data_IF_926562002472
#
_entry.id   IF_926562002472
#
_cell.length_a   1.000
_cell.length_b   1.000
_cell.length_c   1.000
_cell.angle_alpha   90.00
_cell.angle_beta   90.00
_cell.angle_gamma   90.00
#
_symmetry.space_group_name_H-M   'P 1'
#
loop_
_entity.id
_entity.type
_entity.pdbx_description
1 polymer ?
#
# COMPACT_ATOMS: atom_id res chain seq x y z
N UNK A 1 -14.67 -24.37 4.14
CA UNK A 1 -15.00 -22.57 4.86
C UNK A 1 -14.90 -21.37 4.48
N UNK A 2 -16.22 -20.65 3.82
CA UNK A 2 -15.94 -19.11 2.79
C UNK A 2 -16.08 -18.11 3.80
N UNK A 3 -14.79 -17.77 3.58
CA UNK A 3 -13.89 -16.79 4.14
C UNK A 3 -14.55 -15.25 3.48
N UNK A 4 -14.84 -13.74 3.70
CA UNK A 4 -15.00 -13.05 3.48
C UNK A 4 -13.57 -12.55 2.96
N UNK A 5 -14.11 -11.16 2.08
CA UNK A 5 -12.67 -10.96 0.89
C UNK A 5 -11.90 -10.23 2.81
N UNK A 6 -12.26 -9.51 3.03
CA UNK A 6 -11.86 -8.73 4.41
C UNK A 6 -10.72 -9.31 5.28
N UNK A 7 -11.67 -10.81 5.77
CA UNK A 7 -10.79 -11.94 6.43
C UNK A 7 -9.32 -12.15 5.70
N UNK A 8 -9.53 -12.70 4.60
CA UNK A 8 -8.39 -13.16 3.76
C UNK A 8 -7.34 -12.17 3.63
N UNK A 9 -7.62 -11.06 3.36
CA UNK A 9 -6.20 -10.09 3.03
C UNK A 9 -5.89 -9.89 4.78
N UNK A 10 -6.56 -9.56 5.84
CA UNK A 10 -6.05 -9.41 6.67
C UNK A 10 -5.30 -10.34 7.24
N UNK A 11 -5.49 -12.41 6.90
CA UNK A 11 -4.54 -12.99 7.22
C UNK A 11 -3.35 -12.91 6.36
N UNK A 12 -3.57 -12.54 5.21
CA UNK A 12 -2.23 -12.24 4.43
C UNK A 12 -1.40 -11.10 5.10
N UNK A 13 -1.79 -9.67 5.24
CA UNK A 13 -1.65 -8.94 6.23
C UNK A 13 -0.49 -8.93 7.22
N UNK A 14 -1.19 -10.40 8.06
CA UNK A 14 -0.47 -10.85 9.04
C UNK A 14 0.83 -11.79 8.72
N UNK A 15 0.53 -12.31 7.53
CA UNK A 15 1.55 -13.48 7.40
C UNK A 15 2.74 -12.32 6.81
N UNK A 16 2.68 -11.61 6.22
CA UNK A 16 3.55 -10.67 5.74
C UNK A 16 4.46 -9.87 6.57
N UNK A 17 3.42 -9.15 7.54
CA UNK A 17 4.46 -8.94 8.88
C UNK A 17 5.15 -9.83 9.40
N UNK A 18 4.23 -11.22 9.42
CA UNK A 18 5.51 -12.01 10.80
C UNK A 18 6.67 -12.89 9.50
N UNK A 19 6.25 -12.94 8.47
CA UNK A 19 7.85 -13.35 7.37
C UNK A 19 8.51 -12.21 7.75
N UNK A 20 8.62 -10.52 7.62
CA UNK A 20 9.02 -9.62 7.47
C UNK A 20 9.37 -9.20 5.77
N UNK A 21 8.80 -9.84 4.83
CA UNK A 21 8.88 -10.07 3.58
C UNK A 21 8.68 -8.49 2.96
N UNK A 22 7.60 -7.59 3.56
CA UNK A 22 6.69 -6.52 3.24
C UNK A 22 6.67 -5.51 4.36
N UNK A 23 6.87 -4.17 4.41
CA UNK A 23 6.66 -3.30 5.13
C UNK A 23 4.93 -3.41 5.08
N UNK A 24 4.57 -2.88 6.17
CA UNK A 24 2.97 -2.80 6.36
C UNK A 24 2.64 -1.19 6.07
N UNK A 25 2.06 -1.23 5.45
CA UNK A 25 1.47 0.05 5.02
C UNK A 25 -0.19 0.49 5.65
N UNK A 26 -0.70 1.77 4.98
CA UNK A 26 -1.96 1.98 5.90
C UNK A 26 -2.44 3.20 4.68
N UNK A 27 -4.19 3.27 4.84
CA UNK A 27 -4.88 3.87 3.97
C UNK A 27 -5.16 4.66 4.98
N UNK A 28 -5.57 6.29 5.17
CA UNK A 28 -6.27 6.75 5.73
C UNK A 28 -6.94 8.09 4.75
N UNK A 29 -8.30 7.94 5.48
CA UNK A 29 -9.29 8.35 4.58
C UNK A 29 -8.95 10.30 4.77
N UNK A 30 -9.07 10.83 4.14
CA UNK A 30 -9.31 12.53 4.68
C UNK A 30 -9.79 12.90 5.79
N UNK A 31 -10.81 12.29 5.98
CA UNK A 31 -11.47 12.39 7.23
C UNK A 31 -10.82 12.18 8.58
N UNK A 32 -10.21 10.82 8.58
CA UNK A 32 -9.18 10.49 9.40
C UNK A 32 -8.42 10.92 9.55
N UNK A 33 -7.53 11.71 8.67
CA UNK A 33 -6.78 12.69 8.63
C UNK A 33 -6.97 14.46 9.25
N UNK A 34 -8.15 14.84 8.93
CA UNK A 34 -8.42 15.77 9.43
C UNK A 34 -8.84 15.84 11.26
N UNK A 35 -9.00 14.82 11.24
CA UNK A 35 -9.70 14.17 12.63
C UNK A 35 -7.83 13.95 13.80
N UNK A 36 -6.71 13.82 12.47
CA UNK A 36 -5.45 13.67 13.03
C UNK A 36 -4.97 14.76 13.78
N UNK A 37 -3.98 14.79 14.82
CA UNK A 37 -2.88 15.96 15.22
C UNK A 37 -1.91 15.08 15.59
N UNK A 38 -0.86 16.68 15.17
CA UNK A 38 0.68 16.00 15.66
C UNK A 38 0.49 16.04 16.91
N UNK A 39 1.92 15.61 17.57
CA UNK A 39 2.31 15.39 19.23
C UNK A 39 1.92 16.87 19.61
N UNK A 40 2.13 17.81 19.69
CA UNK A 40 1.91 19.03 19.99
C UNK A 40 0.20 19.36 20.33
N UNK A 41 -1.00 18.54 19.60
CA UNK A 41 -1.67 18.57 19.43
C UNK A 41 -2.50 19.54 18.14
N UNK A 42 -1.29 20.16 17.26
CA UNK A 42 -1.54 21.26 16.08
C UNK A 42 -2.23 19.85 14.97
N UNK A 43 -3.22 20.59 14.31
CA UNK A 43 -4.00 20.25 13.46
C UNK A 43 -3.06 20.01 12.09
N UNK A 44 -3.41 19.00 11.49
CA UNK A 44 -2.72 18.25 10.03
C UNK A 44 -2.75 19.73 8.78
N UNK A 45 -1.75 20.11 7.88
CA UNK A 45 -1.80 21.00 7.57
C UNK A 45 -2.79 21.11 6.48
N UNK A 46 -3.78 21.52 6.20
CA UNK A 46 -4.77 21.31 4.68
C UNK A 46 -4.55 21.18 3.76
N UNK A 47 -3.50 21.82 3.49
CA UNK A 47 -2.66 21.03 1.83
C UNK A 47 -2.59 19.67 1.73
N UNK A 48 -2.43 19.13 2.70
CA UNK A 48 -2.51 17.78 3.23
C UNK A 48 -3.66 16.80 3.22
N UNK A 49 -4.97 17.25 2.82
CA UNK A 49 -6.66 17.08 2.70
C UNK A 49 -6.18 16.34 1.49
N UNK A 50 -6.12 14.71 1.68
CA UNK A 50 -6.77 13.53 0.81
C UNK A 50 -6.31 12.75 1.69
N UNK A 51 -6.28 11.77 0.76
CA UNK A 51 -6.21 9.62 0.74
C UNK A 51 -5.19 9.91 1.00
N UNK A 52 -4.94 9.15 1.68
CA UNK A 52 -3.24 8.88 1.92
C UNK A 52 -2.66 7.70 2.10
N UNK A 53 -1.88 7.19 1.60
CA UNK A 53 -1.09 5.90 1.50
C UNK A 53 0.28 6.16 2.58
N UNK A 54 0.15 5.28 3.53
CA UNK A 54 1.26 5.72 4.54
C UNK A 54 2.28 4.29 4.50
N UNK A 55 3.17 4.62 5.09
CA UNK A 55 4.01 2.74 4.54
C UNK A 55 5.53 3.50 4.75
N UNK A 56 6.15 2.46 5.17
CA UNK A 56 7.90 2.76 5.15
C UNK A 56 8.56 1.78 3.93
N UNK A 57 9.85 2.99 3.76
CA UNK A 57 10.80 2.84 2.67
C UNK A 57 12.35 2.58 3.40
N UNK A 58 13.04 2.46 2.30
CA UNK A 58 14.53 2.38 2.90
C UNK A 58 14.80 3.70 2.76
N UNK A 59 15.93 3.71 4.15
CA UNK A 59 16.42 5.12 4.07
C UNK A 59 17.12 5.65 3.27
N UNK A 60 17.51 5.19 2.40
CA UNK A 60 18.26 6.12 1.08
C UNK A 60 17.46 6.54 0.08
N UNK A 61 16.35 5.58 0.30
CA UNK A 61 15.43 6.66 -0.69
C UNK A 61 14.76 7.81 -0.08
N UNK A 62 14.47 7.43 0.94
CA UNK A 62 13.77 8.70 2.08
C UNK A 62 14.95 10.19 1.79
N UNK A 63 16.51 9.77 1.91
CA UNK A 63 17.38 10.61 1.71
C UNK A 63 17.38 11.19 0.26
N UNK A 64 16.79 10.85 -0.84
CA UNK A 64 17.27 11.24 -2.03
C UNK A 64 16.01 11.89 -1.85
N UNK A 65 14.47 11.22 -1.62
CA UNK A 65 13.48 12.50 -1.29
C UNK A 65 13.92 13.88 -0.97
N UNK A 66 14.54 13.97 0.45
CA UNK A 66 15.16 14.82 1.21
C UNK A 66 15.72 15.63 0.33
N UNK A 67 16.78 15.17 -0.41
CA UNK A 67 17.64 15.87 -1.44
C UNK A 67 16.50 16.88 -2.45
N UNK A 68 15.36 16.33 -2.57
CA UNK A 68 14.60 17.08 -3.34
C UNK A 68 14.73 16.32 -5.10
N UNK A 69 14.74 15.49 -4.95
CA UNK A 69 15.03 14.30 -6.01
C UNK A 69 14.02 14.31 -6.85
N UNK A 70 14.04 14.43 -8.28
CA UNK A 70 12.64 14.20 -9.18
C UNK A 70 11.89 12.83 -8.52
N UNK A 71 11.15 12.87 -8.72
CA UNK A 71 9.69 11.61 -8.45
C UNK A 71 9.23 11.25 -9.74
N UNK A 72 8.98 9.86 -9.89
CA UNK A 72 8.33 9.80 -10.91
C UNK A 72 6.99 8.56 -10.04
N UNK A 73 5.58 8.90 -10.60
CA UNK A 73 4.87 8.65 -9.79
C UNK A 73 4.15 7.33 -11.11
N UNK A 74 3.50 5.95 -10.83
CA UNK A 74 3.11 5.22 -11.18
C UNK A 74 1.24 4.21 -10.39
N UNK A 75 0.32 4.27 -11.60
CA UNK A 75 -0.61 3.47 -10.77
C UNK A 75 -0.79 2.35 -12.02
N UNK A 76 -1.56 1.07 -11.26
CA UNK A 76 -1.55 0.11 -11.49
C UNK A 76 -2.70 -0.62 -11.09
N UNK A 77 -3.97 -0.87 -12.12
CA UNK A 77 -4.92 -2.32 -10.85
C UNK A 77 -4.29 -3.14 -12.24
N UNK A 78 -4.55 -4.36 -10.93
CA UNK A 78 -4.39 -5.90 -11.98
C UNK A 78 -5.65 -6.73 -10.92
N UNK A 79 -6.45 -7.65 -11.48
CA UNK A 79 -7.14 -8.58 -11.37
C UNK A 79 -6.61 -9.68 -11.20
N UNK A 80 -6.47 -10.09 -9.48
CA UNK A 80 -5.91 -11.25 -9.03
C UNK A 80 -6.43 -12.59 -9.36
N UNK A 81 -5.92 -14.14 -9.63
CA UNK A 81 -6.62 -15.14 -10.43
C UNK A 81 -7.86 -15.28 -9.76
N UNK A 82 -7.97 -15.18 -8.39
CA UNK A 82 -9.12 -15.02 -7.64
C UNK A 82 -9.91 -14.24 -7.29
N UNK A 83 -10.08 -13.00 -8.41
CA UNK A 83 -11.58 -11.97 -9.15
C UNK A 83 -10.99 -10.65 -7.98
N UNK A 84 -10.32 -10.96 -7.12
CA UNK A 84 -9.88 -9.88 -6.28
C UNK A 84 -8.84 -8.71 -7.12
N UNK A 85 -9.08 -7.33 -6.92
CA UNK A 85 -8.37 -6.69 -7.82
C UNK A 85 -7.45 -6.18 -6.82
N UNK A 86 -6.42 -5.33 -7.23
CA UNK A 86 -5.57 -4.91 -6.25
C UNK A 86 -4.87 -3.77 -7.13
N UNK A 87 -4.79 -2.90 -6.63
CA UNK A 87 -4.29 -1.45 -6.90
C UNK A 87 -2.62 -1.69 -6.28
N UNK A 88 -1.71 -1.41 -7.40
CA UNK A 88 -0.28 -0.89 -6.73
C UNK A 88 0.24 0.14 -7.56
N UNK A 89 0.81 1.37 -6.71
CA UNK A 89 1.07 2.44 -6.81
C UNK A 89 2.88 2.31 -6.40
N UNK A 90 2.84 2.80 -7.58
CA UNK A 90 4.66 3.36 -7.75
C UNK A 90 5.37 4.63 -6.77
N UNK A 91 6.13 4.82 -6.66
CA UNK A 91 6.89 6.00 -6.49
C UNK A 91 8.69 5.25 -6.94
N UNK A 92 8.81 6.22 -7.78
CA UNK A 92 10.46 5.88 -8.37
C UNK A 92 11.21 7.31 -8.36
N UNK A 93 12.35 7.14 -7.71
CA UNK A 93 13.78 8.35 -7.23
C UNK A 93 15.01 7.36 -8.00
N UNK A 94 15.44 8.25 -8.90
CA UNK A 94 16.63 7.33 -9.82
C UNK A 94 16.77 6.00 -9.87
N UNK A 95 17.20 5.26 -9.02
CA UNK A 95 17.09 3.55 -9.22
C UNK A 95 16.87 2.78 -8.26
N UNK A 96 15.59 3.84 -6.88
CA UNK A 96 14.57 2.98 -6.37
C UNK A 96 13.52 3.15 -6.47
N UNK A 97 12.67 2.60 -6.37
CA UNK A 97 11.65 2.02 -6.50
C UNK A 97 10.59 1.94 -4.77
N UNK A 98 9.72 2.59 -4.77
CA UNK A 98 8.67 1.97 -3.60
C UNK A 98 7.01 1.73 -4.31
N UNK A 99 6.85 0.59 -3.58
CA UNK A 99 5.15 0.20 -4.15
C UNK A 99 4.73 0.00 -3.30
N UNK A 100 3.21 0.45 -3.32
CA UNK A 100 2.02 -0.07 -2.18
C UNK A 100 1.19 -1.20 -3.05
N UNK A 101 0.75 -1.96 -2.17
CA UNK A 101 0.42 -2.79 -2.84
C UNK A 101 -1.46 -2.80 -2.06
N UNK A 102 -2.39 -2.65 -2.95
CA UNK A 102 -3.46 -2.45 -2.15
C UNK A 102 -4.84 -3.33 -2.62
N UNK A 103 -5.14 -4.00 -1.71
CA UNK A 103 -6.14 -5.22 -2.43
C UNK A 103 -7.37 -4.28 -2.21
N UNK A 104 -8.18 -4.54 -3.64
CA UNK A 104 -9.40 -3.39 -3.14
C UNK A 104 -10.40 -4.21 -3.14
N UNK A 105 -10.12 -5.08 -1.48
CA UNK A 105 -11.31 -5.53 -0.93
C UNK A 105 -11.70 -4.73 0.38
N UNK A 106 -13.02 -3.96 0.08
CA UNK A 106 -12.73 -2.68 0.80
C UNK A 106 -13.64 -1.74 0.51
N UNK A 107 -15.12 -1.21 1.15
CA UNK A 107 -15.62 0.24 0.94
C UNK A 107 -14.37 1.52 0.45
N UNK A 108 -13.64 1.47 1.72
CA UNK A 108 -13.08 2.79 1.42
C UNK A 108 -11.72 2.90 0.59
N UNK A 109 -11.14 1.73 0.06
CA UNK A 109 -9.99 1.60 -0.99
C UNK A 109 -11.00 1.99 -2.29
N UNK A 110 -12.06 1.47 -2.30
CA UNK A 110 -12.62 1.57 -3.96
C UNK A 110 -13.71 3.15 -3.19
N UNK A 111 -13.55 3.58 -2.28
CA UNK A 111 -14.20 5.09 -2.50
C UNK A 111 -12.78 5.87 -2.85
N UNK A 112 -11.36 5.70 -2.97
CA UNK A 112 -10.14 6.01 -2.66
C UNK A 112 -10.28 5.99 -4.40
N UNK A 113 -10.48 5.22 -4.79
CA UNK A 113 -10.37 4.45 -6.36
C UNK A 113 -11.33 5.39 -7.36
N UNK A 114 -12.41 5.37 -6.59
CA UNK A 114 -13.34 6.89 -7.60
C UNK A 114 -13.40 7.88 -7.05
N UNK A 115 -12.60 8.57 -5.63
CA UNK A 115 -11.98 9.46 -5.80
C UNK A 115 -10.72 10.57 -6.39
N UNK A 116 -10.15 9.37 -7.11
CA UNK A 116 -9.00 9.75 -7.96
C UNK A 116 -9.55 11.08 -9.01
N UNK A 117 -8.84 12.11 -9.30
CA UNK A 117 -9.37 13.22 -10.00
C UNK A 117 -9.95 13.83 -9.60
N UNK A 118 -10.39 13.69 -8.07
CA UNK A 118 -11.42 15.09 -7.58
C UNK A 118 -10.15 15.09 -6.16
N UNK A 119 -10.08 14.30 -5.24
CA UNK A 119 -9.48 14.25 -4.51
C UNK A 119 -7.69 14.01 -4.64
N UNK A 120 -6.81 14.74 -3.84
CA UNK A 120 -5.75 14.33 -4.17
C UNK A 120 -4.69 12.85 -3.40
N UNK A 121 -4.48 12.34 -3.91
CA UNK A 121 -3.74 11.18 -3.37
C UNK A 121 -2.04 11.62 -2.85
N UNK A 122 -2.11 11.50 -1.49
CA UNK A 122 -1.07 12.28 -0.43
C UNK A 122 -0.14 10.90 0.21
N UNK A 123 1.41 10.68 -0.18
CA UNK A 123 2.18 9.48 0.18
C UNK A 123 2.90 9.81 1.79
N UNK A 124 2.90 8.98 2.37
CA UNK A 124 4.00 9.65 4.15
C UNK A 124 4.37 8.52 4.23
N UNK A 125 5.85 8.52 3.89
CA UNK A 125 7.09 7.55 3.65
C UNK A 125 7.60 7.60 4.94
N UNK A 126 7.74 6.62 5.78
CA UNK A 126 8.71 6.89 7.01
C UNK A 126 9.95 5.60 6.56
N UNK A 127 10.76 5.34 7.89
CA UNK A 127 11.72 4.27 7.73
C UNK A 127 11.12 3.89 9.46
N UNK A 128 11.49 2.27 9.31
CA UNK A 128 10.56 1.48 10.16
C UNK A 128 11.34 1.94 11.29
N UNK A 129 12.60 2.49 11.75
CA UNK A 129 13.33 2.60 12.73
C UNK A 129 13.72 3.71 12.95
N UNK A 130 12.93 5.02 12.01
CA UNK A 130 13.58 6.40 12.15
C UNK A 130 12.03 7.23 12.73
N UNK A 131 12.53 8.38 13.65
CA UNK A 131 11.74 8.96 14.18
C UNK A 131 11.10 10.32 12.31
N UNK A 132 11.98 9.75 11.63
CA UNK A 132 11.68 11.09 10.11
C UNK A 132 10.56 10.65 9.27
N UNK A 133 8.97 11.38 9.44
CA UNK A 133 8.62 10.70 8.02
C UNK A 133 8.54 12.32 6.99
N UNK A 134 8.23 11.73 6.01
CA UNK A 134 8.49 12.76 4.73
C UNK A 134 6.83 12.73 4.29
N UNK A 135 5.56 13.75 4.24
CA UNK A 135 4.96 13.86 3.34
C UNK A 135 5.38 14.48 1.86
N UNK A 136 4.74 13.56 0.95
CA UNK A 136 4.82 14.27 -0.16
C UNK A 136 3.18 14.17 -0.84
N UNK A 137 2.53 15.04 -1.07
CA UNK A 137 1.51 15.55 -1.58
C UNK A 137 1.57 15.53 -2.92
N UNK A 138 1.05 14.66 -3.62
CA UNK A 138 0.69 13.99 -5.08
C UNK A 138 -0.31 14.23 -5.61
N UNK A 139 -0.18 15.29 -7.33
CA UNK A 139 -1.31 15.45 -7.45
C UNK A 139 -1.58 14.04 -8.83
N UNK A 140 -2.45 13.74 -8.17
CA UNK A 140 -3.11 11.94 -8.96
C UNK A 140 -3.95 12.34 -9.99
N UNK A 141 -3.29 12.27 -10.94
CA UNK A 141 -4.51 12.29 -12.75
C UNK A 141 -4.75 10.81 -12.88
N UNK A 142 -5.77 10.45 -12.83
CA UNK A 142 -6.48 9.71 -13.79
C UNK A 142 -5.88 8.85 -14.91
N UNK A 143 -5.30 9.60 -15.48
CA UNK A 143 -4.54 9.22 -16.84
C UNK A 143 -3.24 7.93 -16.15
N UNK A 144 -3.02 8.56 -14.83
CA UNK A 144 -1.51 7.38 -14.17
C UNK A 144 -2.18 5.91 -14.00
N UNK A 145 -3.13 5.37 -14.12
CA UNK A 145 -4.30 4.35 -13.96
C UNK A 145 -4.01 3.41 -15.20
N UNK A 146 -3.22 2.65 -14.96
CA UNK A 146 -3.43 1.43 -16.57
C UNK A 146 -3.90 0.58 -15.79
N UNK A 147 -4.95 0.11 -16.68
CA UNK A 147 -5.71 -1.37 -16.15
C UNK A 147 -5.12 -2.17 -16.71
N UNK A 148 -4.48 -3.23 -15.80
CA UNK A 148 -3.74 -4.36 -17.27
C UNK A 148 -4.52 -5.47 -16.24
N UNK A 149 -5.32 -6.24 -17.05
CA UNK A 149 -6.09 -7.69 -17.30
C UNK A 149 -4.85 -8.85 -17.74
N UNK A 150 -4.35 -9.27 -16.35
CA UNK A 150 -3.81 -10.45 -16.37
C UNK A 150 -4.45 -11.48 -15.93
N UNK A 151 -4.48 -12.66 -17.61
CA UNK A 151 -5.52 -13.63 -17.26
C UNK A 151 -4.37 -14.27 -17.05
N UNK A 152 -4.80 -15.35 -15.48
CA UNK A 152 -4.15 -16.74 -15.41
C UNK A 152 -5.16 -17.73 -14.76
N UNK A 153 -5.12 -18.79 -15.57
CA UNK A 153 -6.21 -19.71 -15.84
C UNK A 153 -6.31 -20.12 -14.13
N UNK A 154 -7.61 -20.77 -13.82
CA UNK A 154 -7.77 -21.23 -12.25
C UNK A 154 -8.79 -22.14 -12.41
N UNK A 155 -8.36 -23.45 -12.29
CA UNK A 155 -9.74 -24.27 -11.36
C UNK A 155 -9.54 -24.50 -9.90
N UNK A 156 -10.46 -23.92 -9.17
CA UNK A 156 -10.58 -24.27 -7.62
C UNK A 156 -9.71 -23.68 -7.01
N UNK A 157 -10.04 -22.24 -6.01
CA UNK A 157 -8.86 -22.02 -5.06
C UNK A 157 -9.64 -21.97 -3.66
N UNK A 158 -8.40 -22.07 -2.73
CA UNK A 158 -8.63 -22.00 -1.38
C UNK A 158 -7.97 -20.70 -0.69
N UNK A 159 -8.50 -20.03 0.72
CA UNK A 159 -7.77 -19.26 1.10
C UNK A 159 -6.34 -18.93 1.32
N UNK A 160 -5.72 -20.31 1.02
CA UNK A 160 -4.38 -20.24 1.13
C UNK A 160 -3.92 -19.82 -0.08
N UNK A 161 -4.38 -19.67 -1.43
CA UNK A 161 -3.80 -19.44 -2.56
C UNK A 161 -4.28 -18.21 -3.03
N UNK A 162 -5.73 -16.80 -1.98
CA UNK A 162 -5.63 -16.06 -2.02
C UNK A 162 -4.27 -15.31 -1.70
N UNK A 163 -3.73 -15.90 -0.57
CA UNK A 163 -2.58 -14.99 0.21
C UNK A 163 -1.07 -15.44 -0.66
N UNK A 164 -1.40 -16.81 -1.31
CA UNK A 164 -0.21 -16.43 -1.93
C UNK A 164 -0.27 -15.97 -3.42
N UNK A 165 -1.72 -15.73 -4.12
CA UNK A 165 -1.52 -14.79 -5.21
C UNK A 165 -1.01 -13.46 -4.62
N UNK A 166 -1.18 -12.54 -3.84
CA UNK A 166 -0.99 -11.21 -3.26
C UNK A 166 0.15 -11.09 -2.62
N UNK A 167 0.80 -12.35 -2.55
CA UNK A 167 2.30 -12.85 -2.60
C UNK A 167 3.15 -12.82 -3.11
N UNK A 168 2.58 -13.62 -4.31
CA UNK A 168 3.10 -14.07 -5.69
C UNK A 168 3.14 -12.45 -6.26
N UNK A 169 1.75 -11.99 -6.07
CA UNK A 169 1.68 -10.36 -6.98
C UNK A 169 2.74 -9.36 -6.72
N UNK A 170 3.01 -9.91 -5.07
CA UNK A 170 4.05 -9.01 -4.23
C UNK A 170 5.48 -8.98 -4.51
N UNK A 171 5.86 -10.29 -4.75
CA UNK A 171 6.98 -10.85 -5.20
C UNK A 171 7.36 -10.39 -6.76
N UNK A 172 6.40 -11.03 -7.81
CA UNK A 172 6.30 -9.94 -8.83
C UNK A 172 6.34 -8.70 -8.75
N UNK A 173 5.84 -7.84 -8.06
CA UNK A 173 6.15 -6.13 -7.59
C UNK A 173 7.60 -5.97 -7.15
N UNK A 174 8.24 -7.17 -6.54
CA UNK A 174 9.81 -6.93 -5.71
C UNK A 174 10.74 -6.72 -7.97
N UNK A 175 10.06 -7.21 -8.78
CA UNK A 175 11.04 -7.63 -9.81
C UNK A 175 11.27 -5.75 -10.19
N UNK A 176 12.44 -5.40 -10.57
CA UNK A 176 12.71 -4.10 -11.53
C UNK A 176 11.98 -3.66 -12.58
N UNK A 177 11.27 -4.83 -13.15
CA UNK A 177 10.67 -4.26 -14.68
C UNK A 177 9.25 -4.39 -14.78
N UNK A 178 8.92 -4.77 -13.05
CA UNK A 178 7.30 -5.21 -13.17
C UNK A 178 6.29 -3.76 -13.87
N UNK A 179 6.70 -2.73 -13.74
CA UNK A 179 5.89 -1.37 -13.51
C UNK A 179 6.50 -0.75 -14.90
N UNK A 180 7.36 -0.53 -15.33
CA UNK A 180 8.74 0.33 -15.84
C UNK A 180 8.27 0.61 -17.35
N UNK A 181 7.56 1.86 -17.56
CA UNK A 181 7.09 2.61 -18.50
C UNK A 181 8.87 2.98 -19.37
N UNK A 182 9.63 3.73 -18.42
CA UNK A 182 10.59 4.74 -19.06
C UNK A 182 12.05 4.73 -18.46
N UNK A 183 12.95 4.06 -19.32
CA UNK A 183 14.28 4.29 -19.70
C UNK A 183 15.11 4.05 -18.64
N UNK A 184 15.13 4.20 -17.03
CA UNK A 184 16.14 3.81 -15.94
C UNK A 184 15.77 2.69 -15.58
N UNK A 185 17.35 1.35 -15.25
CA UNK A 185 16.90 1.16 -14.46
C UNK A 185 17.37 0.98 -12.92
N UNK A 186 15.78 0.07 -12.57
CA UNK A 186 15.67 0.13 -10.91
C UNK A 186 16.20 -0.79 -10.52
N UNK A 187 17.15 -0.25 -9.33
CA UNK A 187 18.51 -1.26 -8.92
C UNK A 187 17.74 -2.01 -7.42
N UNK A 188 16.88 -1.05 -6.98
CA UNK A 188 16.50 -1.68 -5.66
C UNK A 188 15.21 -1.49 -5.46
N UNK A 189 14.05 -2.11 -4.88
CA UNK A 189 12.68 -2.42 -4.95
C UNK A 189 12.24 -2.33 -3.37
N UNK A 190 11.54 -1.73 -2.70
CA UNK A 190 10.90 -1.80 -1.43
C UNK A 190 8.98 -1.66 -1.82
N UNK A 191 8.53 -2.78 -0.86
CA UNK A 191 6.75 -2.71 -0.70
C UNK A 191 6.29 -2.64 0.21
N UNK A 192 5.53 -2.21 0.37
CA UNK A 192 4.53 -1.64 1.62
C UNK A 192 3.19 -2.37 1.10
N UNK A 193 2.69 -3.54 1.69
CA UNK A 193 1.10 -4.54 1.59
C UNK A 193 -0.03 -2.68 2.79
N UNK A 194 -0.92 -2.86 1.95
CA UNK A 194 -1.78 -1.29 2.40
C UNK A 194 -2.92 -2.30 2.97
N UNK A 195 -3.48 -1.72 4.68
CA UNK A 195 -4.62 -1.97 5.15
C UNK A 195 -5.66 -0.64 5.02
N UNK A 196 -6.76 -1.52 4.64
CA UNK A 196 -7.70 -0.43 4.28
C UNK A 196 -7.93 -0.15 5.63
N UNK A 197 -8.75 0.78 6.37
CA UNK A 197 -9.53 1.22 7.37
C UNK A 197 -9.91 0.37 8.05
N UNK A 198 -11.48 -0.65 7.52
CA UNK A 198 -12.09 -1.87 7.55
C UNK A 198 -11.11 -3.38 7.84
N UNK A 199 -10.20 -3.56 7.04
CA UNK A 199 -9.01 -4.54 7.36
C UNK A 199 -8.19 -4.39 8.50
N UNK A 200 -8.01 -3.10 8.64
CA UNK A 200 -7.13 -2.80 9.97
C UNK A 200 -8.27 -3.54 11.14
N UNK A 201 -9.08 -2.44 11.07
CA UNK A 201 -10.52 -3.03 12.43
C UNK A 201 -10.51 -4.56 12.25
N UNK A 202 -10.75 -5.00 11.56
CA UNK A 202 -11.00 -6.62 11.36
C UNK A 202 -9.44 -6.71 12.11
N UNK A 203 -8.57 -6.97 11.93
CA UNK A 203 -6.77 -7.04 12.23
C UNK A 203 -6.75 -6.72 14.05
N UNK A 204 -7.15 -5.62 14.24
CA UNK A 204 -6.65 -5.22 16.00
C UNK A 204 -8.58 -6.10 16.22
N UNK A 205 -9.06 -6.31 15.87
CA UNK A 205 -10.69 -6.97 16.98
C UNK A 205 -10.10 -8.20 16.67
N UNK A 206 -9.33 -9.14 16.02
CA UNK A 206 -9.09 -10.34 15.88
C UNK A 206 -7.30 -10.67 16.17
N UNK A 207 -6.76 -10.15 16.85
CA UNK A 207 -4.85 -10.15 16.96
C UNK A 207 -5.66 -10.74 18.50
N UNK A 208 -4.79 -12.13 18.34
CA UNK A 208 -4.79 -12.83 19.57
C UNK A 208 -3.65 -11.96 20.43
N UNK A 209 -5.01 -11.73 21.98
CA UNK A 209 -3.98 -10.74 22.96
C UNK A 209 -2.56 -11.03 23.29
N UNK A 210 -1.58 -10.33 23.13
CA UNK A 210 -0.72 -11.24 23.70
C UNK A 210 -0.34 -11.51 24.80
N UNK A 211 -1.34 -10.68 25.81
CA UNK A 211 -1.81 -10.93 27.49
C UNK A 211 -2.12 -12.23 27.53
N UNK A 212 -2.71 -13.09 27.02
CA UNK A 212 -3.04 -14.26 27.10
C UNK A 212 -1.62 -15.69 27.33
N UNK A 213 -0.58 -14.86 26.72
CA UNK A 213 0.54 -16.09 26.85
C UNK A 213 1.73 -15.91 27.74
N UNK A 214 1.25 -15.48 28.74
CA UNK A 214 2.53 -15.28 29.92
C UNK A 214 1.71 -15.16 31.41
N UNK A 215 0.54 -16.14 31.32
CA UNK A 215 0.04 -16.50 32.36
C UNK A 215 0.47 -18.40 32.49
#
# INVERSE_FOLDING_TARGET
MQYSSIEVVAKFLQFVSEAEILASGRLMSPQELEEFRYQDGSPIDPAVSGWTFCGDVNPKMLDLIAAGEKIRHSATIWKAPEGTYVLALQQQVENWAHRFIVPLSGQSIRQCVSDVGCIPIIISLSTRFGDLARVLAIPFSPELVEAHEYIVDLEKVSVFALADDIVSASLHFLRPDAMCGDGQSIKAVCVSAVAAPEVRAFLEAHQPSVSSMMQ
#
